data_IF_303688348173
#
_entry.id   IF_303688348173
#
_cell.length_a   1.000
_cell.length_b   1.000
_cell.length_c   1.000
_cell.angle_alpha   90.00
_cell.angle_beta   90.00
_cell.angle_gamma   90.00
#
_symmetry.space_group_name_H-M   'P 1'
#
loop_
_entity.id
_entity.type
_entity.pdbx_description
1 polymer ?
#
# COMPACT_ATOMS: atom_id res chain seq x y z
N UNK A 1 -12.53 4.33 10.47
CA UNK A 1 -11.81 4.19 9.58
C UNK A 1 -12.38 5.55 8.51
N UNK A 2 -11.40 5.81 8.40
CA UNK A 2 -11.33 7.57 7.67
C UNK A 2 -11.56 6.92 6.41
N UNK A 3 -12.93 7.03 5.70
CA UNK A 3 -13.27 6.67 4.25
C UNK A 3 -12.89 7.65 3.16
N UNK A 4 -11.39 7.35 2.20
CA UNK A 4 -11.18 7.98 1.61
C UNK A 4 -11.02 7.49 -0.21
N UNK A 5 -11.62 8.38 -1.14
CA UNK A 5 -11.79 7.72 -2.34
C UNK A 5 -10.52 7.67 -2.77
N UNK A 6 -9.66 6.41 -3.42
CA UNK A 6 -8.28 6.67 -4.05
C UNK A 6 -8.74 6.77 -5.53
N UNK A 7 -8.49 8.10 -5.53
CA UNK A 7 -8.38 8.12 -7.35
C UNK A 7 -6.99 7.19 -8.19
N UNK A 8 -6.24 6.94 -7.09
CA UNK A 8 -4.83 6.15 -7.88
C UNK A 8 -4.31 5.68 -7.09
N UNK A 9 -3.07 4.98 -7.59
CA UNK A 9 -2.03 4.09 -6.67
C UNK A 9 -0.81 4.27 -8.36
N UNK A 10 0.38 3.89 -7.07
CA UNK A 10 1.33 4.02 -7.98
C UNK A 10 2.40 3.40 -6.90
N UNK A 11 3.55 2.13 -6.93
CA UNK A 11 3.83 1.70 -6.82
C UNK A 11 5.78 1.93 -7.43
N UNK A 12 6.86 2.60 -7.16
CA UNK A 12 7.65 3.34 -6.92
C UNK A 12 8.59 1.94 -7.56
N UNK A 13 9.30 1.05 -7.45
CA UNK A 13 9.63 0.06 -7.12
C UNK A 13 9.35 -1.28 -6.77
N UNK A 14 8.78 -2.50 -7.29
CA UNK A 14 8.63 -3.58 -6.64
C UNK A 14 9.89 -4.79 -6.69
N UNK A 15 10.11 -5.09 -6.16
CA UNK A 15 10.69 -6.44 -5.74
C UNK A 15 10.26 -7.60 -5.44
N UNK A 16 9.60 -8.46 -5.59
CA UNK A 16 9.11 -10.29 -5.45
C UNK A 16 10.76 -10.79 -5.37
N UNK A 17 10.59 -11.38 -4.02
CA UNK A 17 11.85 -12.65 -3.75
C UNK A 17 10.95 -13.81 -3.44
N UNK A 18 11.34 -14.90 -4.18
CA UNK A 18 10.84 -16.15 -4.05
C UNK A 18 11.92 -16.97 -3.26
N UNK A 19 12.00 -17.65 -1.99
CA UNK A 19 12.87 -18.35 -1.88
C UNK A 19 12.20 -20.16 -1.48
N UNK A 20 13.05 -20.69 -1.09
CA UNK A 20 12.28 -22.67 -0.52
C UNK A 20 11.09 -22.54 0.08
N UNK A 21 11.06 -21.62 1.06
CA UNK A 21 10.26 -21.53 2.23
C UNK A 21 9.19 -20.28 2.14
N UNK A 22 9.31 -19.72 1.16
CA UNK A 22 7.79 -18.59 1.13
C UNK A 22 8.68 -17.40 0.25
N UNK A 23 7.61 -16.35 0.12
CA UNK A 23 7.85 -15.19 -1.07
C UNK A 23 7.96 -13.84 -0.15
N UNK A 24 8.51 -12.76 -0.94
CA UNK A 24 8.49 -11.50 0.39
C UNK A 24 8.31 -10.35 -0.82
N UNK A 25 7.81 -9.68 -0.35
CA UNK A 25 7.22 -8.13 -0.97
C UNK A 25 8.06 -6.58 -0.30
N UNK A 26 8.43 -6.30 -1.20
CA UNK A 26 9.16 -4.65 -0.33
C UNK A 26 8.86 -3.88 -1.92
N UNK A 27 8.88 -2.62 -1.45
CA UNK A 27 8.54 -1.29 -2.38
C UNK A 27 9.55 -0.30 -1.72
N UNK A 28 10.19 0.59 -2.25
CA UNK A 28 10.63 1.78 -1.61
C UNK A 28 9.47 2.62 -1.53
N UNK A 29 8.59 2.53 -2.07
CA UNK A 29 7.35 3.44 -2.19
C UNK A 29 5.94 3.16 -2.98
N UNK A 30 5.50 3.10 -2.17
CA UNK A 30 4.02 3.02 -2.39
C UNK A 30 3.22 4.73 -2.39
N UNK A 31 2.59 5.07 -2.96
CA UNK A 31 1.64 6.36 -3.37
C UNK A 31 -0.08 6.12 -3.74
N UNK A 32 -0.65 6.86 -2.89
CA UNK A 32 -2.21 6.96 -3.31
C UNK A 32 -2.41 8.00 -3.29
N UNK A 33 -3.73 8.27 -4.13
CA UNK A 33 -3.64 9.69 -4.43
C UNK A 33 -5.65 9.81 -4.12
N UNK A 34 -5.47 10.72 -3.01
CA UNK A 34 -7.10 10.93 -2.49
C UNK A 34 -7.70 11.96 -3.12
N UNK A 35 -9.05 11.38 -3.51
CA UNK A 35 -9.88 12.71 -3.75
C UNK A 35 -9.71 13.85 -2.91
N UNK A 36 -9.50 14.97 -3.24
CA UNK A 36 -9.66 15.98 -1.99
C UNK A 36 -11.17 15.97 -1.70
N UNK A 37 -11.68 15.86 -1.06
CA UNK A 37 -12.95 16.41 -0.34
C UNK A 37 -12.59 17.73 1.19
N UNK A 38 -13.06 19.10 -0.20
CA UNK A 38 -13.03 20.22 0.61
C UNK A 38 -13.27 20.11 2.36
N UNK A 39 -12.64 20.85 3.11
CA UNK A 39 -12.70 20.69 4.66
C UNK A 39 -12.32 19.31 5.11
N UNK A 40 -12.06 18.36 4.25
CA UNK A 40 -11.28 16.90 4.80
C UNK A 40 -9.89 17.42 4.91
N UNK A 41 -9.43 17.18 6.36
CA UNK A 41 -7.95 16.71 6.29
C UNK A 41 -7.98 15.26 6.67
N UNK A 42 -7.08 14.23 6.02
CA UNK A 42 -6.82 12.89 6.25
C UNK A 42 -5.51 13.31 7.08
N UNK A 43 -5.21 12.98 8.36
CA UNK A 43 -4.23 13.11 9.30
C UNK A 43 -3.14 11.47 9.33
N UNK A 44 -3.30 10.67 8.50
CA UNK A 44 -2.70 9.42 8.29
C UNK A 44 -1.28 9.26 8.87
N UNK A 45 -1.21 9.25 9.48
CA UNK A 45 0.36 8.99 10.01
C UNK A 45 1.05 7.33 10.07
N UNK A 46 0.16 6.22 9.92
CA UNK A 46 0.49 4.99 9.94
C UNK A 46 -0.40 4.19 8.92
N UNK A 47 0.09 2.93 7.69
CA UNK A 47 -1.07 2.92 7.11
C UNK A 47 -0.35 1.09 6.91
N UNK A 48 -1.30 -0.02 6.82
CA UNK A 48 -1.53 -1.24 6.84
C UNK A 48 -2.52 -1.29 5.24
N UNK A 49 -1.19 -2.58 4.85
CA UNK A 49 -2.03 -2.62 3.05
C UNK A 49 -2.22 -4.19 3.45
N UNK A 50 -3.15 -4.29 2.38
CA UNK A 50 -3.82 -5.81 2.37
C UNK A 50 -3.32 -6.00 0.66
N UNK A 51 -2.70 -6.67 0.51
CA UNK A 51 -2.03 -7.00 -0.97
C UNK A 51 -2.35 -8.20 -1.04
N UNK A 52 -3.43 -8.12 -2.44
CA UNK A 52 -3.82 -10.07 -2.96
C UNK A 52 -2.80 -9.37 -4.41
N UNK A 53 -2.41 -10.93 -4.93
CA UNK A 53 -1.62 -11.05 -6.39
C UNK A 53 -2.63 -11.94 -6.56
N UNK A 54 -3.31 -11.97 -7.83
CA UNK A 54 -4.02 -11.74 -8.55
C UNK A 54 -3.45 -12.47 -10.11
N UNK A 55 -3.77 -13.92 -10.20
CA UNK A 55 -3.33 -14.68 -11.91
C UNK A 55 -4.49 -15.14 -12.33
N UNK A 56 -4.63 -14.75 -13.72
CA UNK A 56 -5.92 -15.35 -14.02
C UNK A 56 -7.35 -15.10 -13.19
N UNK A 57 -7.56 -13.52 -12.93
CA UNK A 57 -8.97 -13.58 -12.19
C UNK A 57 -8.59 -14.23 -11.10
N UNK A 58 -8.14 -15.47 -10.32
CA UNK A 58 -7.98 -15.86 -9.00
C UNK A 58 -6.77 -15.52 -8.48
N UNK A 59 -7.43 -15.57 -7.11
CA UNK A 59 -6.27 -15.21 -6.10
C UNK A 59 -5.21 -15.82 -5.64
N UNK A 60 -4.58 -15.66 -5.99
CA UNK A 60 -3.15 -16.56 -5.62
C UNK A 60 -2.60 -16.66 -4.02
N UNK A 61 -2.21 -15.48 -3.83
CA UNK A 61 -1.73 -14.89 -2.36
C UNK A 61 -2.19 -13.61 -2.20
N UNK A 62 -2.62 -13.77 -0.50
CA UNK A 62 -3.13 -12.47 -0.20
C UNK A 62 -2.34 -12.41 1.30
N UNK A 63 -1.94 -11.24 1.61
CA UNK A 63 -1.24 -10.96 2.67
C UNK A 63 -1.57 -8.98 2.90
N UNK A 64 -1.28 -9.30 4.75
CA UNK A 64 -1.43 -7.63 5.61
C UNK A 64 0.32 -7.57 5.60
N UNK A 65 0.60 -6.33 5.17
CA UNK A 65 2.04 -5.67 5.60
C UNK A 65 2.05 -5.46 7.09
N UNK A 66 3.05 -5.30 7.55
CA UNK A 66 3.19 -5.02 9.37
C UNK A 66 2.92 -3.04 8.77
N UNK A 67 2.58 -2.47 10.24
CA UNK A 67 2.48 -0.48 9.92
C UNK A 67 3.22 -0.56 9.78
N UNK A 68 3.21 0.81 8.89
CA UNK A 68 4.46 1.47 8.50
C UNK A 68 4.42 2.89 7.73
N UNK A 69 4.98 3.69 8.61
CA UNK A 69 4.88 5.21 8.36
C UNK A 69 4.50 5.70 7.27
N UNK A 70 3.53 6.84 7.37
CA UNK A 70 2.58 7.30 6.17
C UNK A 70 3.01 9.12 6.15
N UNK A 71 2.68 9.45 5.39
CA UNK A 71 2.84 10.61 4.64
C UNK A 71 1.94 11.31 3.88
N UNK A 72 0.62 12.18 4.55
CA UNK A 72 -0.18 12.79 3.87
C UNK A 72 0.07 14.80 3.41
N UNK A 73 0.61 14.97 2.13
CA UNK A 73 0.70 15.89 1.33
C UNK A 73 -0.10 16.37 0.30
N UNK A 74 -0.69 17.53 -0.04
CA UNK A 74 -1.83 17.88 -1.15
C UNK A 74 -2.75 16.59 -1.52
N UNK A 75 -2.98 15.90 -0.74
CA UNK A 75 -4.10 14.94 -1.09
C UNK A 75 -3.20 13.41 -1.90
N UNK A 76 -2.05 13.35 -1.47
CA UNK A 76 -1.17 12.48 -1.85
C UNK A 76 -0.85 11.96 -0.24
N UNK A 77 -1.05 10.00 -0.36
CA UNK A 77 -0.37 9.71 0.73
C UNK A 77 0.45 8.88 0.35
N UNK A 78 1.72 9.00 0.64
CA UNK A 78 3.04 7.95 0.85
C UNK A 78 3.57 7.13 2.02
N UNK A 79 3.76 5.85 1.73
CA UNK A 79 4.44 5.12 2.32
C UNK A 79 5.00 3.81 1.46
N UNK A 80 5.39 2.82 2.55
CA UNK A 80 6.36 1.76 2.23
C UNK A 80 5.57 0.37 1.86
N UNK A 81 5.62 -0.29 1.04
CA UNK A 81 5.24 -1.97 1.13
C UNK A 81 6.31 -2.85 1.61
N UNK A 82 5.76 -3.50 2.43
CA UNK A 82 7.05 -4.30 2.97
C UNK A 82 5.94 -5.40 3.56
N UNK A 83 6.50 -7.04 3.35
CA UNK A 83 6.03 -8.19 3.86
C UNK A 83 7.36 -8.24 5.74
N UNK A 84 6.59 -8.56 6.32
CA UNK A 84 7.04 -9.14 7.77
C UNK A 84 7.70 -10.30 7.42
N UNK A 85 9.39 -10.00 7.43
CA UNK A 85 10.15 -10.79 7.72
C UNK A 85 9.58 -12.47 8.83
#
# INVERSE_FOLDING_TARGET
TDVGIVQGASIGDLKITLTDTGFSFSSSKFTAKLKSVPGINWPLTESVQHVTVVDNDYDIITFDTPSSPTTVSNGVVSSVLQTSS
#
